data_IF_412363893285
#
_entry.id   IF_412363893285
#
_cell.length_a   1.000
_cell.length_b   1.000
_cell.length_c   1.000
_cell.angle_alpha   90.00
_cell.angle_beta   90.00
_cell.angle_gamma   90.00
#
_symmetry.space_group_name_H-M   'P 1'
#
loop_
_entity.id
_entity.type
_entity.pdbx_description
1 polymer ?
#
# COMPACT_ATOMS: atom_id res chain seq x y z
N UNK A 1 7.12 13.25 10.60
CA UNK A 1 7.42 12.31 11.89
C UNK A 1 8.48 11.19 11.38
N UNK A 2 9.66 10.92 12.49
CA UNK A 2 10.49 10.05 12.17
C UNK A 2 10.19 8.89 12.91
N UNK A 3 10.55 7.74 11.44
CA UNK A 3 10.51 6.03 12.00
C UNK A 3 10.62 5.92 13.01
N UNK A 4 10.69 5.30 14.29
CA UNK A 4 11.39 4.87 15.44
C UNK A 4 11.48 3.28 15.15
N UNK A 5 12.27 2.23 14.78
CA UNK A 5 12.06 0.93 14.04
C UNK A 5 12.38 0.53 15.67
N UNK A 6 11.88 -0.53 16.10
CA UNK A 6 12.13 -1.21 17.57
C UNK A 6 13.07 -2.02 17.19
N UNK A 7 14.13 -1.76 17.88
CA UNK A 7 15.23 -3.24 17.62
C UNK A 7 15.62 -3.67 18.54
N UNK A 8 15.18 -2.93 20.26
CA UNK A 8 15.53 -3.86 21.16
C UNK A 8 14.11 -4.92 21.57
N UNK A 9 14.33 -6.11 20.79
CA UNK A 9 12.85 -7.32 20.61
C UNK A 9 12.82 -7.99 21.65
N UNK A 10 11.81 -8.29 22.62
CA UNK A 10 12.04 -9.17 23.80
C UNK A 10 11.30 -10.93 22.87
N UNK A 11 12.08 -11.58 22.90
CA UNK A 11 11.94 -12.83 22.13
C UNK A 11 10.33 -13.53 22.50
N UNK A 12 9.39 -13.59 21.40
CA UNK A 12 8.10 -13.88 21.96
C UNK A 12 8.05 -15.07 22.17
N UNK A 13 8.85 -15.98 22.01
CA UNK A 13 8.79 -17.50 22.39
C UNK A 13 9.56 -17.55 23.55
N UNK A 14 10.60 -17.34 23.78
CA UNK A 14 11.20 -17.07 25.10
C UNK A 14 10.13 -16.55 26.46
N UNK A 15 9.29 -15.21 26.52
CA UNK A 15 8.00 -14.39 26.81
C UNK A 15 6.88 -15.49 27.07
N UNK A 16 6.70 -16.19 25.83
CA UNK A 16 5.27 -17.22 25.74
C UNK A 16 5.57 -18.46 27.13
N UNK A 17 6.85 -18.83 26.73
CA UNK A 17 6.76 -19.84 27.75
C UNK A 17 7.24 -19.35 29.15
N UNK A 18 7.95 -18.00 29.52
CA UNK A 18 7.45 -17.74 30.42
C UNK A 18 6.71 -17.24 31.05
N UNK A 19 5.38 -16.66 30.21
CA UNK A 19 3.97 -16.39 30.76
C UNK A 19 3.42 -18.07 30.96
N UNK A 20 3.37 -18.86 30.34
CA UNK A 20 2.72 -20.36 30.90
C UNK A 20 3.40 -21.05 31.88
N UNK A 21 4.28 -20.64 32.16
CA UNK A 21 5.58 -21.35 32.98
C UNK A 21 4.66 -20.16 34.52
N UNK A 22 4.25 -19.30 34.64
CA UNK A 22 4.15 -18.50 35.61
C UNK A 22 2.14 -18.66 35.87
N UNK A 23 1.58 -19.02 34.22
CA UNK A 23 0.33 -19.19 34.54
C UNK A 23 0.19 -20.60 35.33
N UNK A 24 0.95 -21.63 34.92
CA UNK A 24 0.93 -22.69 35.59
C UNK A 24 1.27 -22.94 36.96
N UNK A 25 2.29 -21.98 37.60
CA UNK A 25 2.66 -21.91 38.41
C UNK A 25 1.41 -21.35 39.15
N UNK A 26 0.60 -20.55 38.99
CA UNK A 26 -0.51 -19.85 39.62
C UNK A 26 -1.58 -20.34 39.51
N UNK A 27 -1.66 -21.71 39.05
CA UNK A 27 -2.72 -22.67 39.41
C UNK A 27 -2.67 -23.66 40.09
N UNK A 28 -1.32 -23.80 40.08
CA UNK A 28 -0.89 -24.73 40.86
C UNK A 28 -1.11 -24.32 42.50
N UNK A 29 -0.59 -22.88 42.42
CA UNK A 29 -0.94 -22.55 43.95
C UNK A 29 -2.03 -22.34 44.48
N UNK A 30 -3.06 -22.44 42.94
CA UNK A 30 -4.35 -21.87 43.84
C UNK A 30 -5.15 -23.36 44.27
N UNK A 31 -4.45 -24.49 43.25
CA UNK A 31 -4.88 -25.82 43.87
C UNK A 31 -4.54 -26.33 45.23
N UNK A 32 -2.69 -26.00 45.56
CA UNK A 32 -2.25 -26.18 46.86
C UNK A 32 -3.19 -25.32 47.84
N UNK A 33 -3.57 -24.00 47.99
CA UNK A 33 -4.36 -23.05 48.83
C UNK A 33 -5.55 -23.55 49.35
N UNK A 34 -6.22 -24.54 48.15
CA UNK A 34 -7.68 -25.09 47.99
C UNK A 34 -7.61 -26.28 49.11
N UNK A 35 -6.38 -26.95 48.96
CA UNK A 35 -6.03 -28.26 49.63
C UNK A 35 -5.47 -28.14 51.15
N UNK A 36 -4.87 -27.13 51.07
CA UNK A 36 -4.41 -26.72 52.73
C UNK A 36 -5.45 -25.67 53.19
N UNK A 37 -6.34 -25.83 52.94
CA UNK A 37 -7.48 -24.58 53.04
C UNK A 37 -6.83 -23.03 53.98
N UNK A 38 -5.84 -22.02 52.83
CA UNK A 38 -5.15 -21.54 53.26
C UNK A 38 -5.69 -19.96 52.30
N UNK A 39 -6.59 -19.66 53.13
CA UNK A 39 -7.53 -18.49 52.33
C UNK A 39 -6.38 -17.16 51.08
N UNK A 40 -5.20 -16.95 52.22
CA UNK A 40 -4.19 -15.72 51.45
C UNK A 40 -3.79 -16.51 49.81
N UNK A 41 -3.52 -17.73 50.01
CA UNK A 41 -2.98 -18.31 49.22
C UNK A 41 -3.96 -18.58 47.42
N UNK A 42 -5.08 -18.84 48.12
CA UNK A 42 -6.61 -18.94 47.26
C UNK A 42 -6.68 -17.73 46.68
N UNK A 43 -7.00 -16.71 47.51
CA UNK A 43 -7.16 -15.44 46.58
C UNK A 43 -6.04 -14.65 45.60
N UNK A 44 -4.75 -15.25 46.29
CA UNK A 44 -3.73 -14.57 45.17
C UNK A 44 -3.64 -15.57 43.69
N UNK A 45 -4.08 -16.64 44.09
CA UNK A 45 -4.02 -17.59 42.78
C UNK A 45 -4.66 -17.50 41.89
N UNK A 46 -6.56 -17.24 42.57
CA UNK A 46 -7.38 -16.91 41.85
C UNK A 46 -7.09 -15.60 40.89
N UNK A 47 -7.02 -14.05 42.08
CA UNK A 47 -6.55 -12.70 41.07
C UNK A 47 -5.41 -13.27 39.14
N UNK A 48 -4.37 -13.73 39.98
CA UNK A 48 -3.66 -14.26 38.94
C UNK A 48 -3.96 -15.27 37.94
N UNK A 49 -4.92 -15.91 37.79
CA UNK A 49 -5.34 -16.81 37.01
C UNK A 49 -6.22 -15.77 36.36
N UNK A 50 -7.33 -14.95 37.03
CA UNK A 50 -8.10 -14.34 35.97
C UNK A 50 -7.31 -12.97 35.44
N UNK A 51 -5.88 -12.68 35.75
CA UNK A 51 -5.14 -11.77 34.76
C UNK A 51 -4.10 -12.05 34.24
N UNK A 52 -3.49 -13.23 34.78
CA UNK A 52 -2.17 -13.64 33.81
C UNK A 52 -2.40 -14.28 32.36
N UNK A 53 -3.68 -13.95 32.19
CA UNK A 53 -3.71 -14.38 30.04
C UNK A 53 -3.73 -12.89 29.68
N UNK A 54 -3.57 -11.55 30.29
CA UNK A 54 -3.35 -10.41 30.10
C UNK A 54 -1.94 -10.48 29.22
N UNK A 55 -0.98 -10.97 29.79
CA UNK A 55 0.55 -10.46 28.59
C UNK A 55 0.11 -11.65 27.46
N UNK A 56 -0.62 -12.12 26.95
CA UNK A 56 -0.75 -13.17 25.94
C UNK A 56 -1.33 -12.28 24.96
N UNK A 57 -1.82 -11.49 25.02
CA UNK A 57 -2.42 -10.15 24.00
C UNK A 57 -1.06 -9.74 23.37
N UNK A 58 -0.36 -9.65 24.08
CA UNK A 58 0.70 -8.69 23.50
C UNK A 58 2.07 -9.73 22.44
N UNK A 59 1.54 -11.09 22.56
CA UNK A 59 2.12 -11.79 21.35
C UNK A 59 1.60 -11.07 19.92
N UNK A 60 3.04 -10.94 19.26
CA UNK A 60 2.87 -10.65 17.85
C UNK A 60 3.75 -11.55 16.67
N UNK A 61 3.01 -12.27 15.65
CA UNK A 61 4.04 -12.74 14.58
C UNK A 61 3.32 -11.71 13.67
N UNK A 62 5.06 -11.35 13.04
CA UNK A 62 5.30 -10.71 11.49
C UNK A 62 5.93 -11.51 10.89
N UNK A 63 5.39 -11.65 9.61
CA UNK A 63 5.94 -12.18 8.24
C UNK A 63 7.18 -11.61 7.50
N UNK A 64 7.77 -11.87 6.52
CA UNK A 64 8.86 -11.37 6.06
C UNK A 64 8.18 -10.22 5.06
N UNK A 65 8.66 -9.14 5.07
CA UNK A 65 8.27 -8.14 4.45
C UNK A 65 6.97 -7.16 4.87
N UNK A 66 6.64 -7.61 6.49
CA UNK A 66 5.53 -7.22 6.77
C UNK A 66 5.82 -6.14 7.88
N UNK A 67 5.19 -5.05 8.11
CA UNK A 67 5.27 -4.07 9.22
C UNK A 67 4.36 -3.79 10.12
N UNK A 68 4.14 -3.76 10.99
CA UNK A 68 3.34 -3.53 12.39
C UNK A 68 4.14 -2.12 12.87
N UNK A 69 2.73 -0.80 12.68
CA UNK A 69 2.70 0.07 13.70
C UNK A 69 2.09 0.24 14.87
N UNK A 70 3.19 0.34 16.13
CA UNK A 70 2.81 0.26 17.04
C UNK A 70 2.24 1.49 17.90
N UNK A 71 0.82 2.27 18.16
CA UNK A 71 0.01 3.30 19.30
C UNK A 71 -0.09 2.77 20.51
N UNK A 72 0.76 3.11 21.81
CA UNK A 72 -0.13 3.24 23.33
C UNK A 72 -0.54 4.24 23.14
N UNK A 73 -2.17 4.65 23.70
CA UNK A 73 -2.71 5.59 23.94
C UNK A 73 -3.07 6.59 23.18
N UNK A 74 -2.64 5.99 21.80
CA UNK A 74 -2.42 7.61 20.55
C UNK A 74 -1.00 7.94 20.33
N UNK A 75 -0.12 7.78 21.53
CA UNK A 75 1.03 7.93 21.31
C UNK A 75 1.86 6.82 20.17
N UNK A 76 2.68 7.47 19.35
CA UNK A 76 3.44 6.30 18.75
C UNK A 76 4.95 5.78 19.36
N UNK A 77 4.93 4.21 19.59
CA UNK A 77 5.32 3.86 19.94
C UNK A 77 6.68 3.19 19.30
N UNK A 78 6.50 3.18 18.28
CA UNK A 78 7.53 2.29 16.99
C UNK A 78 6.88 1.23 16.21
N UNK A 79 7.34 1.09 15.40
CA UNK A 79 7.86 0.13 14.27
C UNK A 79 8.30 -1.12 14.10
N UNK A 80 7.29 -2.33 14.23
CA UNK A 80 8.23 -3.58 14.09
C UNK A 80 8.16 -4.22 12.64
N UNK A 81 9.24 -4.04 11.86
CA UNK A 81 9.84 -4.05 10.43
C UNK A 81 10.40 -5.20 10.20
N UNK A 82 10.65 -6.50 10.93
CA UNK A 82 11.57 -7.81 10.73
C UNK A 82 10.55 -8.95 11.05
N UNK A 83 10.55 -9.86 10.07
CA UNK A 83 9.56 -10.78 10.30
C UNK A 83 10.49 -11.78 12.13
N UNK A 84 9.51 -12.76 12.64
CA UNK A 84 9.59 -13.16 13.58
C UNK A 84 8.31 -13.19 14.67
N UNK A 85 8.44 -13.42 15.89
CA UNK A 85 7.62 -13.65 16.80
C UNK A 85 8.05 -13.15 18.20
N UNK A 86 7.31 -11.76 18.18
CA UNK A 86 7.67 -10.38 19.19
C UNK A 86 6.36 -10.58 20.36
N UNK A 87 6.99 -10.25 21.71
CA UNK A 87 6.35 -9.66 22.42
C UNK A 87 6.40 -7.73 22.60
N UNK A 88 5.21 -7.63 22.42
CA UNK A 88 5.26 -6.20 22.75
C UNK A 88 3.85 -5.64 23.98
N UNK A 89 3.99 -4.63 24.91
CA UNK A 89 3.13 -4.29 25.48
C UNK A 89 1.37 -4.88 25.38
N UNK A 90 0.84 -5.34 25.71
CA UNK A 90 -0.33 -6.40 25.62
C UNK A 90 -1.53 -5.03 25.20
N UNK A 91 -1.30 -3.51 25.76
CA UNK A 91 -2.15 -2.53 25.16
C UNK A 91 -1.69 -1.48 24.27
N UNK A 92 -0.73 -2.03 23.65
CA UNK A 92 -0.48 -1.59 22.46
C UNK A 92 -0.79 -1.95 21.39
N UNK A 93 -2.07 -0.76 20.94
CA UNK A 93 -2.68 -1.29 19.33
C UNK A 93 -2.13 -1.26 18.04
N UNK A 94 -2.10 -1.93 17.01
CA UNK A 94 -2.03 -1.85 15.24
C UNK A 94 -2.91 -0.78 15.30
N UNK A 95 -1.75 0.12 14.44
CA UNK A 95 -2.72 1.31 13.37
C UNK A 95 -2.25 1.12 11.97
N UNK A 96 -3.31 1.00 11.25
CA UNK A 96 -3.31 1.16 9.57
C UNK A 96 -4.40 1.43 8.92
N UNK A 97 -4.38 2.83 8.52
CA UNK A 97 -5.62 3.21 8.15
C UNK A 97 -6.42 2.90 7.03
N UNK A 98 -5.25 2.84 5.92
CA UNK A 98 -5.31 2.23 4.63
C UNK A 98 -5.97 0.64 4.21
N UNK A 99 -6.04 -0.01 5.74
CA UNK A 99 -6.12 -1.43 5.65
C UNK A 99 -7.53 -1.88 5.34
N UNK A 100 -8.52 -0.83 5.03
CA UNK A 100 -10.01 -1.09 4.31
C UNK A 100 -10.03 -0.85 3.07
N UNK A 101 -9.25 -0.12 2.73
CA UNK A 101 -9.14 0.51 0.94
C UNK A 101 -8.98 -0.96 0.24
N UNK A 102 -9.76 -0.88 -0.33
CA UNK A 102 -8.91 -1.86 -2.09
C UNK A 102 -9.42 -1.27 -3.29
N UNK A 103 -7.80 -1.03 -3.47
CA UNK A 103 -7.49 -0.28 -5.04
C UNK A 103 -7.74 -0.69 -6.41
N UNK A 104 -7.67 -2.36 -6.42
CA UNK A 104 -7.74 -3.36 -7.08
C UNK A 104 -6.30 -3.54 -7.65
N UNK A 105 -5.23 -3.68 -6.46
CA UNK A 105 -4.01 -3.76 -6.26
C UNK A 105 -3.63 -4.76 -6.45
N UNK A 106 -2.49 -5.62 -6.63
CA UNK A 106 -1.69 -6.57 -6.27
C UNK A 106 -1.19 -6.69 -4.67
N UNK A 107 -1.39 -5.64 -3.91
CA UNK A 107 -1.35 -5.72 -2.27
C UNK A 107 -2.12 -5.28 -1.61
N UNK A 108 -3.52 -5.85 -1.94
CA UNK A 108 -5.25 -5.61 -1.69
C UNK A 108 -4.82 -7.16 -1.11
N UNK A 109 -3.90 -8.02 0.29
CA UNK A 109 -4.47 -8.96 0.64
C UNK A 109 -6.13 -8.94 1.11
N UNK A 110 -6.78 -9.78 0.34
CA UNK A 110 -7.97 -10.55 0.97
C UNK A 110 -7.86 -11.01 2.43
N UNK A 111 -8.11 -10.34 3.56
CA UNK A 111 -8.30 -11.14 4.89
C UNK A 111 -8.44 -12.09 4.72
N UNK A 112 -7.75 -12.95 4.71
CA UNK A 112 -8.40 -14.65 4.77
C UNK A 112 -9.77 -15.32 4.92
N UNK A 113 -10.78 -15.31 3.67
CA UNK A 113 -11.74 -15.70 4.02
C UNK A 113 -11.80 -17.51 4.39
N UNK A 114 -11.05 -17.96 4.25
CA UNK A 114 -10.22 -19.38 4.31
C UNK A 114 -11.12 -20.18 5.63
N UNK A 115 -10.88 -19.43 6.49
CA UNK A 115 -11.05 -19.61 7.95
C UNK A 115 -12.51 -19.57 8.46
N UNK A 116 -12.84 -18.44 8.23
CA UNK A 116 -14.72 -18.62 8.10
C UNK A 116 -15.41 -19.47 7.50
N UNK A 117 -15.18 -20.05 6.48
CA UNK A 117 -15.89 -21.05 5.53
C UNK A 117 -16.22 -22.77 6.47
N UNK A 118 -14.87 -23.39 7.02
CA UNK A 118 -14.82 -24.27 7.99
C UNK A 118 -15.63 -23.85 9.62
N UNK A 119 -15.81 -22.76 9.89
CA UNK A 119 -16.46 -22.51 11.33
C UNK A 119 -18.17 -22.32 11.33
N UNK A 120 -18.55 -21.60 10.07
CA UNK A 120 -20.34 -21.40 9.84
C UNK A 120 -20.44 -22.81 9.40
N UNK A 121 -19.93 -23.74 8.91
CA UNK A 121 -20.65 -25.35 8.50
C UNK A 121 -20.67 -26.07 9.69
N UNK A 122 -19.90 -25.46 11.05
CA UNK A 122 -19.65 -26.42 12.21
C UNK A 122 -20.72 -25.94 12.83
N UNK A 123 -21.39 -24.46 13.26
CA UNK A 123 -22.59 -24.07 13.96
C UNK A 123 -23.96 -23.63 13.50
N UNK A 124 -24.04 -23.52 12.30
CA UNK A 124 -25.45 -23.66 11.41
C UNK A 124 -26.30 -22.11 11.93
N UNK A 125 -25.80 -20.93 12.55
CA UNK A 125 -25.83 -19.96 13.29
C UNK A 125 -26.19 -18.70 11.70
N UNK A 126 -27.01 -18.85 11.51
CA UNK A 126 -26.97 -17.72 10.14
C UNK A 126 -27.07 -16.36 11.02
N UNK A 127 -26.59 -15.46 11.56
CA UNK A 127 -26.28 -14.20 12.73
C UNK A 127 -25.47 -13.11 11.74
N UNK A 128 -26.06 -12.47 10.86
CA UNK A 128 -25.35 -11.45 10.17
C UNK A 128 -24.55 -10.65 10.69
N UNK A 129 -23.66 -10.45 11.34
CA UNK A 129 -21.99 -9.41 11.75
C UNK A 129 -21.22 -10.20 11.01
N UNK A 130 -20.55 -9.79 9.86
CA UNK A 130 -19.29 -10.35 8.99
C UNK A 130 -18.59 -9.01 9.99
N UNK A 131 -17.81 -9.31 11.08
CA UNK A 131 -16.73 -8.36 11.46
C UNK A 131 -15.19 -9.14 10.59
N UNK A 132 -15.27 -8.34 9.71
CA UNK A 132 -14.03 -8.85 8.63
C UNK A 132 -13.08 -8.21 9.43
N UNK A 133 -12.15 -9.17 9.90
CA UNK A 133 -10.86 -9.11 10.79
C UNK A 133 -10.21 -8.32 9.47
N UNK A 134 -9.81 -7.14 9.48
CA UNK A 134 -9.01 -5.88 9.05
C UNK A 134 -7.63 -6.16 9.40
N UNK A 135 -7.26 -6.34 8.14
CA UNK A 135 -5.57 -6.66 8.65
C UNK A 135 -4.83 -5.53 8.89
N UNK A 136 -4.41 -4.98 10.49
CA UNK A 136 -3.58 -4.24 9.94
C UNK A 136 -2.18 -3.72 9.83
N UNK A 137 -1.34 -4.85 9.24
CA UNK A 137 -0.50 -4.94 9.16
C UNK A 137 0.00 -3.97 7.83
N UNK A 138 0.86 -3.62 7.48
CA UNK A 138 1.26 -2.82 6.06
C UNK A 138 2.63 -3.74 5.43
N UNK A 139 2.06 -3.96 4.29
CA UNK A 139 3.11 -4.84 3.60
C UNK A 139 4.18 -3.96 2.95
N UNK A 140 5.34 -4.28 3.14
CA UNK A 140 6.52 -4.03 2.66
C UNK A 140 7.09 -4.16 0.83
N UNK A 141 6.06 -5.09 0.79
CA UNK A 141 6.71 -5.55 -0.65
C UNK A 141 6.29 -4.75 -1.65
N UNK A 142 6.92 -4.95 -3.04
CA UNK A 142 6.68 -3.70 -4.26
C UNK A 142 5.08 -4.37 -4.64
N UNK A 143 4.02 -3.31 -4.66
CA UNK A 143 3.02 -3.30 -5.03
C UNK A 143 2.75 -2.93 -6.55
N UNK A 144 1.62 -3.12 -7.10
CA UNK A 144 0.99 -2.76 -8.05
C UNK A 144 -0.26 -2.09 -8.55
N UNK A 145 0.26 -0.30 -8.70
CA UNK A 145 -1.23 0.29 -8.67
C UNK A 145 -1.55 0.62 -10.31
N UNK A 146 -2.68 -0.38 -10.65
CA UNK A 146 -2.96 -0.35 -12.20
C UNK A 146 -4.11 0.68 -11.95
N UNK A 147 -3.98 2.21 -12.62
CA UNK A 147 -4.66 3.05 -12.56
C UNK A 147 -5.62 3.38 -14.05
N UNK A 148 -6.57 3.64 -13.81
CA UNK A 148 -7.71 3.30 -14.45
C UNK A 148 -7.55 4.66 -15.83
N UNK A 149 -8.22 4.07 -16.80
CA UNK A 149 -8.19 4.77 -17.77
C UNK A 149 -9.09 6.70 -18.20
N UNK A 150 -7.93 7.01 -18.10
CA UNK A 150 -8.72 9.00 -18.51
C UNK A 150 -8.10 9.34 -19.53
N UNK A 151 -9.55 10.36 -19.91
CA UNK A 151 -8.98 11.17 -20.89
C UNK A 151 -8.82 12.50 -20.67
N UNK A 152 -7.66 12.87 -21.14
CA UNK A 152 -6.75 13.85 -21.06
C UNK A 152 -6.22 14.56 -22.49
N UNK A 153 -6.18 16.23 -22.75
CA UNK A 153 -5.80 17.03 -23.10
C UNK A 153 -4.50 16.75 -23.75
N UNK A 154 -4.09 16.69 -24.62
CA UNK A 154 -2.54 16.39 -24.87
C UNK A 154 -2.02 18.13 -25.37
N UNK A 155 -0.97 18.51 -25.78
CA UNK A 155 -0.43 19.59 -25.55
C UNK A 155 -0.97 20.84 -27.16
N UNK A 156 -1.70 19.91 -27.83
CA UNK A 156 -2.14 20.18 -29.39
C UNK A 156 -3.79 20.23 -28.95
N UNK A 157 -4.41 19.82 -27.55
CA UNK A 157 -5.49 20.11 -27.72
C UNK A 157 -6.34 18.45 -28.12
N UNK A 158 -5.87 17.78 -28.28
CA UNK A 158 -6.44 16.76 -28.67
C UNK A 158 -6.73 15.58 -27.78
N UNK A 159 -7.78 14.98 -27.41
CA UNK A 159 -8.59 14.15 -26.45
C UNK A 159 -7.52 12.89 -26.20
N UNK A 160 -6.62 12.38 -25.65
CA UNK A 160 -6.04 10.97 -25.52
C UNK A 160 -6.86 10.13 -24.61
N UNK A 161 -6.73 8.97 -24.34
CA UNK A 161 -6.93 8.18 -23.55
C UNK A 161 -5.75 7.49 -23.41
N UNK A 162 -5.47 7.82 -21.86
CA UNK A 162 -4.14 7.33 -21.46
C UNK A 162 -4.35 6.19 -19.42
N UNK A 163 -4.05 5.27 -19.90
CA UNK A 163 -3.48 4.77 -18.14
C UNK A 163 -2.31 4.08 -17.94
N UNK A 164 -1.69 3.99 -16.76
CA UNK A 164 -0.58 4.17 -16.36
C UNK A 164 -0.88 2.29 -15.23
N UNK A 165 0.40 1.92 -15.23
CA UNK A 165 0.91 0.96 -13.91
C UNK A 165 1.78 1.51 -12.90
N UNK A 166 2.05 1.45 -11.70
CA UNK A 166 2.80 1.99 -11.15
C UNK A 166 3.12 1.25 -10.09
N UNK A 167 4.51 1.23 -10.19
CA UNK A 167 5.44 -0.09 -9.07
C UNK A 167 5.73 0.86 -8.23
N UNK A 168 5.40 0.59 -7.14
CA UNK A 168 5.31 1.14 -5.69
C UNK A 168 5.66 0.35 -4.47
N UNK A 169 6.42 1.11 -3.30
CA UNK A 169 6.80 -0.03 -1.80
C UNK A 169 6.41 1.31 -0.56
N UNK A 170 5.99 0.70 0.22
CA UNK A 170 6.39 1.70 1.86
C UNK A 170 7.41 1.56 2.00
N UNK A 171 8.37 2.54 2.12
CA UNK A 171 9.99 3.04 3.01
C UNK A 171 9.84 2.82 4.07
N UNK A 172 8.90 4.11 4.79
CA UNK A 172 8.72 4.87 6.07
C UNK A 172 7.42 4.49 6.05
N UNK A 173 7.00 3.71 7.25
CA UNK A 173 5.99 3.20 7.76
C UNK A 173 5.25 4.18 9.04
N UNK A 174 5.95 5.23 9.44
CA UNK A 174 5.34 6.18 10.24
C UNK A 174 5.13 7.16 9.41
N UNK A 175 5.41 7.65 8.12
CA UNK A 175 5.19 8.68 7.63
C UNK A 175 3.65 7.94 6.61
N UNK A 176 3.76 7.13 6.32
CA UNK A 176 2.94 6.72 5.60
C UNK A 176 0.97 6.26 6.57
N UNK A 177 1.35 6.47 7.96
CA UNK A 177 0.07 6.38 8.99
C UNK A 177 -0.04 7.67 9.13
N UNK A 178 1.22 8.73 9.88
CA UNK A 178 0.41 9.46 10.32
C UNK A 178 0.79 11.31 9.74
N UNK A 179 1.48 10.66 8.26
CA UNK A 179 1.59 12.03 7.64
C UNK A 179 0.35 12.52 6.80
N UNK A 180 -0.38 11.23 6.17
CA UNK A 180 -1.90 11.04 5.53
C UNK A 180 -2.38 10.12 6.14
N UNK A 181 -4.02 10.56 5.47
CA UNK A 181 -4.99 9.29 6.20
C UNK A 181 -5.11 8.18 5.45
N UNK A 182 -4.48 8.05 4.35
CA UNK A 182 -5.00 7.13 3.20
C UNK A 182 -4.26 7.39 2.40
N UNK A 183 -2.38 6.28 2.87
CA UNK A 183 -1.80 6.55 1.85
C UNK A 183 -1.78 5.83 0.51
N UNK A 184 -2.90 4.94 0.51
CA UNK A 184 -3.28 4.55 -0.95
C UNK A 184 -4.10 4.94 -1.98
N UNK A 185 -5.29 5.78 -1.04
CA UNK A 185 -6.43 6.74 -2.04
C UNK A 185 -5.42 7.92 -2.14
N UNK A 186 -4.10 8.43 -1.17
CA UNK A 186 -3.15 9.24 -1.36
C UNK A 186 -2.28 9.16 -2.79
N UNK A 187 -1.64 8.13 -2.79
CA UNK A 187 -1.08 7.56 -3.79
C UNK A 187 -1.62 7.57 -5.27
N UNK A 188 -3.00 7.08 -5.18
CA UNK A 188 -3.96 6.79 -6.66
C UNK A 188 -4.28 8.38 -7.06
N UNK A 189 -4.42 9.16 -6.24
CA UNK A 189 -4.83 10.52 -6.60
C UNK A 189 -3.37 11.20 -6.96
N UNK A 190 -2.34 11.32 -6.26
CA UNK A 190 -1.06 11.91 -6.73
C UNK A 190 -0.38 11.16 -8.44
N UNK A 191 -0.91 9.89 -8.72
CA UNK A 191 -0.63 9.03 -10.13
C UNK A 191 -1.82 9.86 -10.78
N UNK A 192 -2.86 10.38 -10.86
CA UNK A 192 -3.95 11.08 -11.57
C UNK A 192 -3.45 12.42 -11.92
N UNK A 193 -3.14 12.83 -10.98
CA UNK A 193 -2.78 14.57 -10.81
C UNK A 193 -1.08 14.47 -11.71
N UNK A 194 -0.27 13.84 -11.40
CA UNK A 194 1.31 13.43 -12.52
C UNK A 194 0.83 13.23 -13.64
N UNK A 195 -0.04 12.33 -13.54
CA UNK A 195 -0.37 11.93 -15.84
C UNK A 195 -0.86 13.01 -16.04
N UNK A 196 -1.74 13.79 -15.29
CA UNK A 196 -2.80 14.41 -16.33
C UNK A 196 -1.74 15.81 -16.34
N UNK A 197 -0.86 16.28 -16.07
CA UNK A 197 0.51 17.13 -15.25
C UNK A 197 1.40 16.83 -17.17
N UNK A 198 1.78 15.88 -16.93
CA UNK A 198 3.12 15.40 -18.26
C UNK A 198 2.24 14.97 -19.07
N UNK A 199 1.32 14.53 -19.33
CA UNK A 199 0.33 14.31 -20.68
C UNK A 199 0.02 15.95 -21.69
N UNK A 200 -0.04 16.85 -20.85
CA UNK A 200 -0.42 18.00 -21.38
C UNK A 200 1.16 18.98 -21.67
N UNK A 201 2.08 18.34 -22.00
CA UNK A 201 3.52 18.98 -22.35
C UNK A 201 3.62 18.35 -23.25
N UNK A 202 2.94 17.03 -23.51
CA UNK A 202 3.24 16.18 -24.76
C UNK A 202 2.32 15.88 -26.18
N UNK A 203 2.87 15.86 -26.99
CA UNK A 203 1.78 15.72 -27.91
C UNK A 203 1.45 14.17 -28.45
N UNK A 204 0.15 13.42 -28.55
CA UNK A 204 0.31 12.17 -28.58
C UNK A 204 1.10 11.89 -30.23
N UNK A 205 1.21 12.39 -31.18
CA UNK A 205 2.24 11.32 -31.64
C UNK A 205 3.06 12.88 -32.39
N UNK A 206 4.21 12.55 -33.20
CA UNK A 206 5.14 13.19 -33.52
C UNK A 206 4.65 15.02 -33.95
N UNK A 207 4.56 15.79 -33.65
CA UNK A 207 4.43 17.25 -33.95
C UNK A 207 5.55 18.24 -34.12
N UNK A 208 6.26 17.99 -35.72
CA UNK A 208 6.79 19.44 -35.73
C UNK A 208 6.84 20.74 -35.20
N UNK A 209 7.56 21.08 -35.12
CA UNK A 209 8.16 22.48 -34.46
C UNK A 209 7.75 22.61 -32.59
N UNK A 210 7.57 21.43 -31.75
CA UNK A 210 7.12 21.39 -30.51
C UNK A 210 8.01 21.33 -29.46
N UNK A 211 8.42 22.14 -29.08
CA UNK A 211 9.72 21.90 -28.06
C UNK A 211 9.33 21.25 -26.87
N UNK A 212 9.49 20.29 -26.57
CA UNK A 212 8.63 19.23 -25.37
C UNK A 212 9.84 19.46 -23.89
N UNK A 213 10.82 19.82 -24.57
CA UNK A 213 12.64 20.05 -23.55
C UNK A 213 11.90 21.31 -23.00
N UNK A 214 11.89 22.40 -23.15
CA UNK A 214 12.45 23.60 -23.02
C UNK A 214 13.68 24.46 -23.31
N UNK A 215 14.55 23.66 -23.95
CA UNK A 215 15.83 23.67 -24.89
C UNK A 215 15.74 24.87 -25.82
N UNK A 216 14.57 25.23 -26.18
CA UNK A 216 14.21 26.23 -27.84
C UNK A 216 15.12 25.14 -28.75
N UNK A 217 14.88 23.80 -28.43
CA UNK A 217 15.45 23.28 -29.98
C UNK A 217 13.88 22.12 -30.13
N UNK A 218 13.03 22.23 -31.06
CA UNK A 218 12.10 21.40 -31.22
C UNK A 218 12.23 19.75 -31.75
N UNK A 219 11.80 19.34 -30.75
CA UNK A 219 12.23 17.73 -30.41
C UNK A 219 11.27 17.10 -30.57
N UNK A 220 11.30 15.47 -31.12
CA UNK A 220 10.35 14.46 -31.89
C UNK A 220 9.93 13.72 -30.53
N UNK A 221 10.29 14.55 -29.46
CA UNK A 221 9.00 13.78 -28.14
C UNK A 221 7.72 13.92 -28.25
N UNK A 222 7.27 12.70 -27.94
CA UNK A 222 6.09 12.46 -27.77
C UNK A 222 5.51 11.34 -27.31
N UNK A 223 4.03 11.10 -26.47
CA UNK A 223 3.84 10.25 -25.89
C UNK A 223 3.91 8.89 -26.11
N UNK A 224 4.03 8.75 -27.92
CA UNK A 224 3.92 7.55 -28.32
C UNK A 224 5.40 7.11 -28.59
N UNK A 225 6.16 7.88 -28.86
CA UNK A 225 7.50 7.40 -29.55
C UNK A 225 8.76 7.73 -28.21
N UNK A 226 8.11 8.31 -27.28
CA UNK A 226 8.98 8.48 -25.90
C UNK A 226 8.32 7.98 -25.05
N UNK A 227 7.87 7.16 -25.17
CA UNK A 227 6.84 6.21 -24.20
C UNK A 227 7.45 6.18 -22.74
N UNK A 228 9.26 5.96 -22.94
CA UNK A 228 9.81 5.42 -21.81
C UNK A 228 10.29 6.55 -21.21
N UNK A 229 10.82 8.09 -21.97
CA UNK A 229 10.97 9.60 -21.13
C UNK A 229 9.96 9.85 -20.73
N UNK A 230 8.87 9.59 -21.04
CA UNK A 230 7.23 10.29 -20.45
C UNK A 230 7.05 9.27 -18.88
N UNK A 231 7.25 8.05 -19.19
CA UNK A 231 6.97 7.19 -17.97
C UNK A 231 8.24 7.59 -17.13
N UNK A 232 9.40 8.00 -17.16
CA UNK A 232 10.50 8.30 -16.25
C UNK A 232 10.16 9.38 -15.97
N UNK A 233 9.90 10.65 -16.80
CA UNK A 233 8.94 12.21 -15.57
C UNK A 233 7.76 11.54 -14.95
N UNK A 234 6.90 10.77 -15.68
CA UNK A 234 5.79 10.47 -14.80
C UNK A 234 6.14 10.03 -13.22
N UNK A 235 6.71 9.03 -12.88
CA UNK A 235 7.42 8.09 -11.81
C UNK A 235 8.03 9.79 -11.17
N UNK A 236 8.93 10.33 -11.94
CA UNK A 236 9.74 11.32 -11.11
C UNK A 236 8.90 12.59 -10.46
N UNK A 237 7.70 13.10 -11.01
CA UNK A 237 6.70 13.84 -10.65
C UNK A 237 5.59 13.26 -9.45
N UNK A 238 5.36 12.11 -9.49
CA UNK A 238 4.47 10.88 -8.75
C UNK A 238 5.75 10.81 -7.25
N UNK A 239 6.87 10.37 -7.62
CA UNK A 239 8.13 10.59 -6.54
C UNK A 239 7.77 11.56 -5.27
N UNK A 240 8.12 12.49 -6.52
CA UNK A 240 8.27 14.24 -5.27
C UNK A 240 7.00 14.41 -4.64
N UNK A 241 5.77 13.84 -5.07
CA UNK A 241 4.72 13.95 -4.30
C UNK A 241 4.06 13.12 -3.32
N UNK A 242 4.89 12.45 -3.76
CA UNK A 242 4.39 10.79 -2.58
C UNK A 242 5.85 10.75 -1.20
N UNK A 243 6.73 11.56 -1.58
CA UNK A 243 8.07 11.25 -0.90
C UNK A 243 7.67 11.51 0.78
N UNK A 244 6.68 12.64 1.12
CA UNK A 244 6.11 13.23 2.42
C UNK A 244 4.99 11.60 2.82
N UNK A 245 4.79 10.76 1.91
CA UNK A 245 3.77 9.78 2.23
C UNK A 245 4.99 8.84 2.81
N UNK A 246 6.44 8.70 2.94
CA UNK A 246 6.81 7.70 2.93
C UNK A 246 6.74 6.25 2.04
N UNK A 247 6.46 6.89 0.71
CA UNK A 247 6.03 6.09 -0.45
C UNK A 247 7.58 6.25 -1.36
N UNK A 248 7.69 4.92 -2.16
CA UNK A 248 8.88 5.03 -3.22
C UNK A 248 8.20 4.05 -3.98
N UNK A 249 8.06 4.93 -5.41
CA UNK A 249 7.84 4.80 -6.50
C UNK A 249 9.05 3.82 -7.43
N UNK A 250 9.27 2.80 -7.85
CA UNK A 250 9.71 1.83 -8.34
C UNK A 250 9.90 2.90 -9.90
N UNK A 251 8.69 2.05 -10.17
CA UNK A 251 8.19 2.46 -11.91
C UNK A 251 7.53 2.56 -12.19
N UNK A 252 7.15 3.41 -13.43
CA UNK A 252 5.72 3.88 -13.88
C UNK A 252 5.78 3.52 -15.37
N UNK A 253 4.60 2.35 -15.55
CA UNK A 253 4.77 2.57 -17.53
C UNK A 253 3.14 2.58 -17.73
N UNK A 254 2.91 3.47 -19.24
CA UNK A 254 2.09 3.27 -19.40
C UNK A 254 1.22 2.30 -20.06
N UNK A 255 0.48 2.24 -20.05
CA UNK A 255 -0.35 0.40 -20.15
C UNK A 255 -0.82 0.60 -21.10
N UNK A 256 -1.93 1.86 -21.37
CA UNK A 256 -2.82 1.63 -22.43
C UNK A 256 -2.84 3.54 -22.77
N UNK A 257 -2.61 3.71 -24.53
CA UNK A 257 -2.57 5.01 -25.08
C UNK A 257 -3.43 5.04 -26.30
N UNK A 258 -4.27 5.75 -26.40
CA UNK A 258 -5.25 5.41 -27.76
C UNK A 258 -5.65 7.67 -27.54
N UNK A 259 -6.13 7.69 -29.37
CA UNK A 259 -7.06 8.50 -29.16
C UNK A 259 -8.33 8.37 -28.54
N UNK A 260 -9.36 9.17 -27.96
CA UNK A 260 -10.54 9.56 -27.72
C UNK A 260 -11.27 8.91 -28.85
N UNK A 261 -12.23 8.20 -28.56
CA UNK A 261 -12.94 7.20 -29.42
C UNK A 261 -14.08 8.70 -30.11
N UNK A 262 -14.31 9.66 -30.05
CA UNK A 262 -14.75 10.24 -30.73
C UNK A 262 -13.84 11.27 -31.87
N UNK A 263 -12.68 11.29 -31.73
CA UNK A 263 -11.38 12.03 -32.65
C UNK A 263 -10.79 10.57 -33.24
N UNK A 264 -10.77 9.55 -33.22
CA UNK A 264 -10.03 8.46 -33.38
C UNK A 264 -9.90 8.36 -34.80
N UNK A 265 -11.20 8.18 -35.34
CA UNK A 265 -11.25 8.00 -37.21
C UNK A 265 -10.42 9.68 -37.78
N UNK A 266 -10.99 10.77 -37.52
CA UNK A 266 -10.42 12.09 -38.14
C UNK A 266 -8.78 12.10 -37.75
N UNK A 267 -8.13 11.38 -36.56
CA UNK A 267 -7.03 11.94 -36.93
C UNK A 267 -6.38 10.83 -37.03
N UNK A 268 -6.39 9.52 -38.07
CA UNK A 268 -6.50 8.83 -38.44
C UNK A 268 -6.32 9.06 -40.54
N UNK A 269 -6.89 9.95 -40.85
CA UNK A 269 -6.98 10.38 -41.50
C UNK A 269 -6.58 11.52 -42.18
N UNK A 270 -5.96 12.22 -40.96
CA UNK A 270 -5.12 13.23 -41.24
C UNK A 270 -3.99 12.61 -41.25
N UNK A 271 -3.05 11.68 -40.52
CA UNK A 271 -2.08 10.68 -40.58
C UNK A 271 -1.87 10.04 -41.76
N UNK A 272 -3.13 9.62 -42.61
CA UNK A 272 -2.79 9.16 -44.19
C UNK A 272 -2.53 10.26 -44.75
N UNK A 273 -3.36 11.47 -44.44
CA UNK A 273 -2.86 12.14 -45.24
C UNK A 273 -1.19 13.16 -45.65
N UNK A 274 -0.76 12.86 -44.45
CA UNK A 274 0.45 12.89 -43.79
C UNK A 274 1.30 12.50 -44.35
N UNK A 275 1.16 11.13 -44.10
CA UNK A 275 2.21 9.85 -44.60
C UNK A 275 2.28 9.98 -46.42
N UNK A 276 1.07 10.07 -47.08
CA UNK A 276 1.52 10.55 -48.55
C UNK A 276 2.06 11.68 -48.85
N UNK A 277 1.74 13.09 -48.11
CA UNK A 277 2.55 13.97 -48.36
C UNK A 277 4.05 13.62 -48.73
N UNK A 278 4.37 13.36 -47.25
CA UNK A 278 5.86 12.39 -46.91
C UNK A 278 6.36 11.67 -48.13
N UNK A 279 5.51 10.55 -48.34
CA UNK A 279 6.08 9.79 -49.43
C UNK A 279 6.11 10.48 -50.97
N UNK A 280 4.99 11.67 -51.28
CA UNK A 280 5.41 12.27 -52.34
C UNK A 280 6.87 13.26 -52.54
N UNK A 281 7.12 13.76 -50.93
CA UNK A 281 8.43 14.57 -51.23
C UNK A 281 9.67 13.55 -51.31
N UNK A 282 9.64 12.49 -50.97
CA UNK A 282 10.45 11.14 -51.05
C UNK A 282 10.99 11.07 -52.50
N UNK A 283 9.82 11.08 -53.26
CA UNK A 283 9.93 10.87 -54.71
C UNK A 283 10.52 12.12 -55.84
N UNK A 284 10.14 13.30 -55.12
CA UNK A 284 10.57 14.29 -55.92
C UNK A 284 11.76 14.92 -55.72
N UNK A 285 12.47 14.18 -54.47
CA UNK A 285 13.90 15.07 -54.23
C UNK A 285 14.99 13.68 -54.50
#
# INVERSE_FOLDING_TARGET
MQEKVLSNRKNGMAMMLLFLFLYIAAVAVLVLGSVFIQIPLIVIGSIWTAVGWVPFLGLKVLKPQEALVLTLFGNYVGTLKNDGFYWVNPFCTAVNPAAKTKLNQSGDVDGGNTAKSVLTLATGTTAGTSSTYVNKKISLKIMTLNNNRQKINDCLGNPVEIGIAVMWRVTDTAKAVFNVDNYKEYLSLQCDSALRNIVRIYPYDVAPNVDTTGDGVADEGSLRGSSEIVAGRIRDEIQQKVAEAGLEIIEARITYLAYAPEIAAVMLQRQQASAIIDARKMIVD
#
